data_IF_910497937295
#
_entry.id   IF_910497937295
#
_cell.length_a   1.000
_cell.length_b   1.000
_cell.length_c   1.000
_cell.angle_alpha   90.00
_cell.angle_beta   90.00
_cell.angle_gamma   90.00
#
_symmetry.space_group_name_H-M   'P 1'
#
loop_
_entity.id
_entity.type
_entity.pdbx_description
1 polymer ?
#
# COMPACT_ATOMS: atom_id res chain seq x y z
N UNK A 1 19.09 -9.23 -15.78
CA UNK A 1 17.93 -7.82 -15.61
C UNK A 1 18.26 -6.89 -15.20
N UNK A 2 18.49 -5.87 -15.87
CA UNK A 2 18.90 -4.70 -16.04
C UNK A 2 19.04 -3.55 -14.62
N UNK A 3 19.96 -2.59 -15.06
CA UNK A 3 20.20 -1.58 -13.92
C UNK A 3 19.03 -0.77 -13.08
N UNK A 4 17.96 -0.93 -14.14
CA UNK A 4 16.60 -0.16 -13.44
C UNK A 4 15.88 0.06 -12.29
N UNK A 5 15.44 0.07 -11.53
CA UNK A 5 14.61 0.16 -10.35
C UNK A 5 13.39 0.11 -11.18
N UNK A 6 12.81 -1.18 -10.51
CA UNK A 6 11.28 -0.77 -10.72
C UNK A 6 10.10 0.81 -10.96
N UNK A 7 10.49 1.33 -9.97
CA UNK A 7 10.17 2.72 -10.10
C UNK A 7 10.67 3.61 -11.81
N UNK A 8 11.77 3.41 -11.48
CA UNK A 8 11.85 3.49 -13.68
C UNK A 8 11.08 3.23 -14.43
N UNK A 9 11.23 2.07 -14.33
CA UNK A 9 10.31 1.40 -15.42
C UNK A 9 8.77 1.12 -14.99
N UNK A 10 8.14 1.53 -14.15
CA UNK A 10 6.74 1.78 -13.87
C UNK A 10 6.48 3.78 -14.20
N UNK A 11 7.81 4.30 -14.00
CA UNK A 11 7.50 5.89 -14.45
C UNK A 11 7.53 5.80 -15.94
N UNK A 12 8.93 5.32 -16.97
CA UNK A 12 8.50 5.00 -18.27
C UNK A 12 7.07 4.01 -18.89
N UNK A 13 7.02 3.75 -18.26
CA UNK A 13 5.55 3.16 -18.92
C UNK A 13 4.44 3.86 -18.85
N UNK A 14 4.19 4.95 -17.64
CA UNK A 14 3.26 5.62 -17.73
C UNK A 14 3.12 6.77 -18.28
N UNK A 15 4.62 7.11 -18.82
CA UNK A 15 4.56 8.35 -19.46
C UNK A 15 5.04 7.90 -20.67
N UNK A 16 4.48 6.82 -21.21
CA UNK A 16 4.43 5.58 -22.48
C UNK A 16 2.31 5.64 -22.86
N UNK A 17 1.91 6.43 -21.53
CA UNK A 17 0.55 6.32 -21.51
C UNK A 17 0.19 5.03 -20.74
N UNK A 18 1.20 3.89 -20.58
CA UNK A 18 0.15 2.91 -19.69
C UNK A 18 -0.41 2.98 -18.58
N UNK A 19 -1.44 2.61 -18.57
CA UNK A 19 -2.15 2.34 -16.98
C UNK A 19 -1.74 1.63 -15.88
N UNK A 20 -0.96 2.14 -14.96
CA UNK A 20 -0.22 1.19 -13.79
C UNK A 20 -1.29 0.96 -12.64
N UNK A 21 -1.68 0.48 -12.17
CA UNK A 21 -2.61 -0.22 -10.83
C UNK A 21 -1.91 -0.75 -9.76
N UNK A 22 -2.30 0.04 -8.37
CA UNK A 22 -1.65 -0.60 -7.13
C UNK A 22 -1.79 -2.21 -7.01
N UNK A 23 -1.28 -2.74 -6.30
CA UNK A 23 -1.29 -4.05 -5.81
C UNK A 23 -2.59 -4.39 -5.04
N UNK A 24 -3.40 -5.33 -5.44
CA UNK A 24 -4.25 -5.45 -4.70
C UNK A 24 -4.80 -7.04 -4.36
N UNK A 25 -5.00 -7.62 -3.46
CA UNK A 25 -5.62 -8.70 -2.44
C UNK A 25 -6.35 -9.24 -3.86
N UNK A 26 -7.33 -8.72 -4.38
CA UNK A 26 -8.16 -9.47 -4.72
C UNK A 26 -7.96 -9.58 -6.44
N UNK A 27 -7.32 -8.95 -6.83
CA UNK A 27 -6.96 -9.10 -8.27
C UNK A 27 -5.41 -9.32 -8.99
N UNK A 28 -4.82 -9.40 -7.65
CA UNK A 28 -3.13 -9.66 -8.27
C UNK A 28 -2.51 -11.29 -7.20
N UNK A 29 -1.61 -11.98 -7.63
CA UNK A 29 -0.91 -12.75 -7.25
C UNK A 29 0.54 -11.94 -6.87
N UNK A 30 1.62 -12.76 -7.13
CA UNK A 30 3.12 -12.51 -6.41
C UNK A 30 3.51 -11.62 -7.83
N UNK A 31 3.73 -11.89 -8.85
CA UNK A 31 4.14 -11.35 -10.29
C UNK A 31 3.18 -9.90 -10.36
N UNK A 32 3.50 -9.30 -11.44
CA UNK A 32 2.71 -7.96 -12.21
C UNK A 32 2.06 -9.15 -13.36
N UNK A 33 0.55 -8.34 -13.54
CA UNK A 33 0.18 -8.82 -14.51
C UNK A 33 -1.31 -7.66 -15.43
N UNK A 34 -1.19 -8.37 -16.65
CA UNK A 34 -2.13 -7.26 -17.40
C UNK A 34 -3.39 -7.37 -17.22
N UNK A 35 -4.03 -6.50 -16.63
CA UNK A 35 -5.66 -6.80 -16.40
C UNK A 35 -6.60 -5.79 -18.06
N UNK A 36 -6.98 -6.25 -18.01
CA UNK A 36 -8.27 -5.58 -18.90
C UNK A 36 -9.20 -4.69 -18.54
N UNK A 37 -8.86 -3.34 -19.46
CA UNK A 37 -9.90 -2.32 -18.57
C UNK A 37 -11.67 -1.89 -19.66
N UNK A 38 -12.63 -1.66 -18.86
CA UNK A 38 -13.53 -1.44 -19.18
C UNK A 38 -13.74 -0.73 -20.78
N UNK A 39 -12.65 0.18 -21.11
CA UNK A 39 -12.55 0.83 -22.23
C UNK A 39 -12.12 -0.10 -23.08
N UNK A 40 -11.52 -1.45 -23.21
CA UNK A 40 -10.92 -2.47 -23.85
C UNK A 40 -9.15 -2.23 -23.76
N UNK A 41 -8.82 -1.52 -22.92
CA UNK A 41 -7.06 -1.31 -22.56
C UNK A 41 -6.53 -2.26 -21.85
N UNK A 42 -5.12 -2.53 -22.02
CA UNK A 42 -5.10 -3.31 -20.88
C UNK A 42 -4.49 -2.09 -20.37
N UNK A 43 -4.20 -2.48 -18.61
CA UNK A 43 -3.10 -1.65 -17.39
C UNK A 43 -2.68 -2.44 -17.05
N UNK A 44 -1.69 -2.09 -16.13
CA UNK A 44 -0.57 -3.02 -16.04
C UNK A 44 -0.75 -2.78 -14.04
N UNK A 45 -1.26 -4.52 -13.40
CA UNK A 45 -1.01 -4.24 -12.13
C UNK A 45 0.02 -4.43 -11.14
N UNK A 46 0.69 -3.92 -10.62
CA UNK A 46 1.65 -4.47 -9.76
C UNK A 46 1.82 -5.24 -9.14
N UNK A 47 2.42 -6.63 -8.54
CA UNK A 47 2.15 -7.60 -8.18
C UNK A 47 2.81 -7.33 -6.59
N UNK A 48 2.01 -8.30 -5.44
CA UNK A 48 2.28 -8.16 -4.19
C UNK A 48 3.59 -8.31 -4.06
N UNK A 49 4.41 -8.82 -4.81
CA UNK A 49 5.99 -9.06 -4.96
C UNK A 49 6.48 -7.05 -4.49
N UNK A 50 5.94 -6.46 -4.87
CA UNK A 50 6.11 -4.84 -4.71
C UNK A 50 5.81 -4.06 -2.97
N UNK A 51 5.33 -5.27 -2.21
CA UNK A 51 5.48 -4.75 -0.97
C UNK A 51 6.34 -5.19 -0.43
N UNK A 52 7.20 -4.61 0.23
CA UNK A 52 8.14 -4.50 0.96
C UNK A 52 8.21 -5.79 2.26
N UNK A 53 8.54 -6.75 2.25
CA UNK A 53 8.98 -7.39 3.46
C UNK A 53 7.94 -8.91 3.43
N UNK A 54 7.08 -8.69 2.14
CA UNK A 54 5.70 -9.76 2.19
C UNK A 54 6.50 -10.81 1.43
N UNK A 55 6.20 -11.83 2.20
CA UNK A 55 6.69 -13.63 1.71
C UNK A 55 6.19 -14.23 0.49
N UNK A 56 6.74 -14.48 -0.81
CA UNK A 56 6.00 -15.17 -1.54
C UNK A 56 5.26 -15.96 -1.29
N UNK A 57 5.05 -17.13 0.00
CA UNK A 57 4.60 -18.25 0.16
C UNK A 57 2.95 -17.49 0.98
N UNK A 58 2.85 -16.29 1.29
CA UNK A 58 1.86 -15.65 2.09
C UNK A 58 1.28 -15.23 0.43
N UNK A 59 1.68 -14.74 -0.43
CA UNK A 59 0.95 -14.26 -1.86
C UNK A 59 0.45 -15.43 -2.34
N UNK A 60 1.33 -16.62 -2.76
CA UNK A 60 0.78 -18.03 -3.41
C UNK A 60 -0.60 -17.94 -2.64
N UNK A 61 -0.58 -18.38 -1.06
CA UNK A 61 -1.56 -18.58 -0.17
C UNK A 61 -3.19 -17.65 -0.17
N UNK A 62 -2.90 -16.22 -0.70
CA UNK A 62 -4.04 -15.81 -0.90
C UNK A 62 -4.22 -15.84 -2.39
N UNK A 63 -3.57 -15.92 -3.02
CA UNK A 63 -4.16 -15.90 -4.61
C UNK A 63 -4.73 -17.30 -4.49
N UNK A 64 -4.40 -18.65 -4.24
CA UNK A 64 -5.08 -19.84 -4.03
C UNK A 64 -6.46 -19.93 -3.38
N UNK A 65 -6.62 -19.31 -2.28
CA UNK A 65 -7.63 -19.65 -1.24
C UNK A 65 -8.95 -17.64 -1.68
N UNK A 66 -8.27 -17.59 -2.03
CA UNK A 66 -9.02 -16.19 -3.38
C UNK A 66 -10.71 -16.49 -3.36
N UNK A 67 -10.75 -17.86 -3.98
CA UNK A 67 -12.18 -17.91 -4.82
C UNK A 67 -12.89 -16.54 -5.38
N UNK A 68 -14.17 -16.30 -4.74
CA UNK A 68 -14.76 -15.26 -5.37
C UNK A 68 -14.38 -13.80 -4.56
N UNK A 69 -13.37 -14.04 -3.94
CA UNK A 69 -12.36 -12.57 -3.76
C UNK A 69 -12.58 -12.76 -2.33
N UNK A 70 -12.13 -11.18 -1.41
CA UNK A 70 -12.41 -11.54 0.00
C UNK A 70 -12.80 -10.00 0.43
N UNK A 71 -14.06 -10.44 0.78
CA UNK A 71 -14.84 -9.04 1.66
C UNK A 71 -14.13 -8.16 2.56
N UNK A 72 -13.49 -8.67 3.42
CA UNK A 72 -12.46 -8.18 5.20
C UNK A 72 -11.24 -8.72 5.08
N UNK A 73 -10.17 -8.08 5.68
CA UNK A 73 -8.77 -8.46 5.84
C UNK A 73 -9.21 -9.75 6.42
N UNK A 74 -9.96 -9.69 7.35
CA UNK A 74 -9.85 -11.39 8.72
C UNK A 74 -9.88 -12.52 8.03
N UNK A 75 -10.60 -12.41 6.51
CA UNK A 75 -10.35 -14.02 5.86
C UNK A 75 -9.74 -14.45 5.10
N UNK A 76 -8.25 -13.16 5.07
CA UNK A 76 -6.83 -14.32 4.49
C UNK A 76 -6.76 -14.09 5.87
N UNK A 77 -6.47 -14.09 6.99
CA UNK A 77 -6.55 -15.16 7.94
C UNK A 77 -7.40 -16.57 8.24
N UNK A 78 -8.78 -16.69 7.77
CA UNK A 78 -9.54 -17.67 8.36
C UNK A 78 -9.49 -18.34 7.11
N UNK A 79 -9.20 -17.96 5.70
CA UNK A 79 -8.90 -18.36 4.54
C UNK A 79 -7.74 -19.10 4.32
N UNK A 80 -6.93 -17.94 4.21
CA UNK A 80 -5.59 -18.05 3.49
C UNK A 80 -4.66 -18.98 4.51
N UNK A 81 -5.46 -18.88 5.50
CA UNK A 81 -4.42 -18.84 6.66
C UNK A 81 -2.84 -18.11 7.15
N UNK A 82 -2.76 -16.82 6.44
CA UNK A 82 -1.59 -15.88 6.54
C UNK A 82 -1.66 -15.34 8.13
N UNK A 83 -0.34 -15.18 8.44
CA UNK A 83 -0.50 -14.40 9.71
C UNK A 83 -0.67 -12.81 10.00
N UNK A 84 -1.18 -12.01 10.94
CA UNK A 84 -1.43 -11.16 11.13
C UNK A 84 -0.13 -9.72 10.90
N UNK A 85 0.91 -10.10 10.73
CA UNK A 85 1.88 -9.56 10.12
C UNK A 85 2.10 -9.17 8.66
N UNK A 86 1.51 -10.30 8.33
CA UNK A 86 0.99 -9.74 6.46
C UNK A 86 0.07 -9.37 6.41
N UNK A 87 -0.88 -9.33 6.89
CA UNK A 87 -2.26 -8.25 7.17
C UNK A 87 -1.33 -7.07 7.25
N UNK A 88 -0.70 -6.85 8.13
CA UNK A 88 -0.06 -5.33 8.47
C UNK A 88 0.46 -4.81 7.01
N UNK A 89 1.54 -5.67 6.46
CA UNK A 89 2.15 -5.46 5.33
C UNK A 89 1.13 -4.88 3.94
N UNK A 90 0.18 -5.61 4.07
CA UNK A 90 -0.58 -5.35 3.21
C UNK A 90 -1.43 -4.21 2.97
N UNK A 91 -1.53 -3.94 4.50
CA UNK A 91 -2.79 -2.57 4.70
C UNK A 91 -1.57 -1.64 4.25
N UNK A 92 -0.03 -1.81 4.70
CA UNK A 92 0.72 -0.43 4.59
C UNK A 92 0.46 -0.39 3.14
N UNK A 93 0.63 -1.37 2.49
CA UNK A 93 1.25 -1.54 0.68
C UNK A 93 -0.28 -0.69 -0.20
N UNK A 94 -1.19 -0.50 1.00
CA UNK A 94 -2.72 -0.13 -0.01
C UNK A 94 -2.81 -1.38 -0.31
N UNK A 95 -3.52 -2.69 -0.64
CA UNK A 95 -3.72 -3.53 -0.61
C UNK A 95 -5.14 -4.24 -0.88
N UNK A 96 -5.66 -3.15 -0.39
CA UNK A 96 -7.17 -3.56 0.12
C UNK A 96 -8.31 -2.56 -0.25
N UNK A 97 -7.88 -2.07 -1.46
CA UNK A 97 -9.04 -1.43 -2.34
C UNK A 97 -10.21 -1.52 -2.53
N UNK A 98 -10.04 -2.64 -2.95
CA UNK A 98 -10.99 -3.70 -3.74
C UNK A 98 -12.12 -3.77 -2.88
N UNK A 99 -11.99 -3.82 -1.13
CA UNK A 99 -12.83 -4.26 -0.66
C UNK A 99 -13.11 -2.68 0.66
N UNK A 100 -13.34 -1.34 -0.17
CA UNK A 100 -13.34 0.39 -0.16
C UNK A 100 -12.58 0.77 1.02
N UNK A 101 -11.76 -0.08 1.41
CA UNK A 101 -10.51 0.37 2.61
C UNK A 101 -9.19 1.51 2.00
N UNK A 102 -9.59 2.45 2.49
CA UNK A 102 -8.54 3.18 2.25
C UNK A 102 -7.36 2.82 3.14
N UNK A 103 -5.84 3.16 3.42
CA UNK A 103 -4.65 2.35 3.62
C UNK A 103 -4.84 2.55 5.33
N UNK A 104 -5.30 3.66 5.69
CA UNK A 104 -5.53 4.39 7.15
C UNK A 104 -6.61 3.24 7.52
N UNK A 105 -7.77 3.00 7.00
CA UNK A 105 -8.91 2.16 7.52
C UNK A 105 -8.65 0.67 7.68
N UNK A 106 -7.65 0.21 6.46
CA UNK A 106 -7.06 -0.99 6.79
C UNK A 106 -6.29 -1.19 7.68
N UNK A 107 -5.20 -0.18 8.29
CA UNK A 107 -4.24 -0.92 9.20
C UNK A 107 -5.07 -0.85 10.57
N UNK A 108 -6.14 0.04 10.50
CA UNK A 108 -6.65 0.31 11.67
C UNK A 108 -7.65 -1.59 11.72
N UNK A 109 -8.27 -1.57 11.10
CA UNK A 109 -9.17 -2.78 10.84
C UNK A 109 -8.42 -4.23 11.19
N UNK A 110 -6.45 -3.94 10.94
CA UNK A 110 -6.08 -5.18 10.98
C UNK A 110 -5.48 -4.73 12.32
N UNK A 111 -5.83 -3.85 13.07
CA UNK A 111 -4.88 -3.78 14.42
C UNK A 111 -6.54 -4.12 15.48
N UNK A 112 -7.45 -3.50 15.13
CA UNK A 112 -9.09 -4.18 15.64
C UNK A 112 -8.33 -5.71 15.77
N UNK A 113 -8.57 -6.42 14.60
CA UNK A 113 -8.40 -7.86 14.74
C UNK A 113 -7.49 -8.18 15.60
N UNK A 114 -6.15 -8.09 15.45
CA UNK A 114 -5.08 -8.06 16.63
C UNK A 114 -5.42 -8.20 18.36
N UNK A 115 -6.63 -7.16 18.44
CA UNK A 115 -6.56 -6.92 19.64
C UNK A 115 -7.66 -7.92 20.21
N UNK A 116 -8.29 -7.70 19.09
CA UNK A 116 -9.54 -9.38 19.54
C UNK A 116 -9.24 -11.09 19.60
N UNK A 117 -8.33 -10.98 19.09
CA UNK A 117 -6.94 -12.11 19.34
C UNK A 117 -6.54 -12.15 20.36
N UNK A 118 -5.70 -11.10 20.70
CA UNK A 118 -5.54 -10.70 21.70
C UNK A 118 -6.54 -11.28 22.78
N UNK A 119 -7.27 -10.30 23.35
CA UNK A 119 -8.38 -10.93 24.59
C UNK A 119 -9.23 -12.21 24.32
N UNK A 120 -8.97 -12.64 23.27
CA UNK A 120 -9.62 -13.69 23.43
C UNK A 120 -8.74 -15.26 23.70
N UNK A 121 -7.24 -15.22 23.88
CA UNK A 121 -6.20 -15.71 23.97
C UNK A 121 -6.33 -15.47 25.90
N UNK A 122 -6.44 -13.86 26.74
CA UNK A 122 -6.04 -13.77 27.68
C UNK A 122 -7.43 -14.56 28.32
N UNK A 123 -8.84 -14.42 27.85
CA UNK A 123 -9.87 -14.89 28.58
C UNK A 123 -9.82 -16.55 28.73
N UNK A 124 -8.63 -17.24 28.33
CA UNK A 124 -8.30 -18.76 28.31
C UNK A 124 -7.60 -18.75 29.85
N UNK A 125 -6.98 -18.20 29.69
CA UNK A 125 -5.84 -18.11 31.17
C UNK A 125 -5.75 -17.92 32.55
N UNK A 126 -6.84 -16.45 32.33
CA UNK A 126 -7.45 -15.84 33.46
C UNK A 126 -7.87 -16.78 34.14
N UNK A 127 -7.96 -17.70 34.54
CA UNK A 127 -8.63 -18.66 35.41
C UNK A 127 -8.88 -18.34 36.82
N UNK A 128 -9.02 -17.09 37.36
CA UNK A 128 -9.29 -16.27 38.27
C UNK A 128 -11.06 -16.27 38.91
N UNK A 129 -11.37 -16.93 39.62
CA UNK A 129 -13.06 -17.03 39.62
C UNK A 129 -13.41 -16.06 40.71
N UNK A 130 -12.47 -15.00 40.81
CA UNK A 130 -13.48 -13.97 41.45
C UNK A 130 -14.43 -12.89 41.07
N UNK A 131 -14.47 -12.72 39.96
CA UNK A 131 -15.81 -12.19 39.11
C UNK A 131 -16.54 -12.77 38.28
N UNK A 132 -16.67 -14.17 38.64
CA UNK A 132 -18.08 -14.93 37.56
C UNK A 132 -19.68 -15.17 38.65
N UNK A 133 -19.87 -13.77 38.37
CA UNK A 133 -21.59 -13.90 38.98
C UNK A 133 -21.95 -12.26 37.99
N UNK A 134 -22.26 -13.47 36.59
CA UNK A 134 -23.77 -13.41 35.95
C UNK A 134 -23.46 -14.40 34.89
N UNK A 135 -24.01 -15.45 35.13
CA UNK A 135 -24.51 -16.33 34.25
C UNK A 135 -26.03 -15.66 33.00
N UNK A 136 -25.95 -14.73 32.39
CA UNK A 136 -26.81 -14.61 31.65
C UNK A 136 -26.52 -14.65 30.13
N UNK A 137 -27.19 -15.91 29.59
CA UNK A 137 -26.84 -16.83 28.42
C UNK A 137 -26.71 -15.77 26.82
N UNK A 138 -25.19 -15.29 26.59
CA UNK A 138 -25.29 -15.26 25.24
C UNK A 138 -25.09 -16.18 24.72
N UNK A 139 -26.57 -16.29 23.45
CA UNK A 139 -26.67 -17.35 22.82
C UNK A 139 -25.91 -16.55 21.46
N UNK A 140 -25.28 -16.85 20.50
CA UNK A 140 -24.21 -16.83 19.68
C UNK A 140 -24.75 -15.69 18.83
N UNK A 141 -24.19 -14.97 18.68
CA UNK A 141 -23.96 -13.83 18.07
C UNK A 141 -22.76 -13.36 18.04
N UNK A 142 -21.96 -13.54 17.08
CA UNK A 142 -20.25 -12.99 16.52
C UNK A 142 -20.73 -12.43 15.00
N UNK A 143 -21.34 -11.82 15.48
CA UNK A 143 -21.35 -10.54 14.49
C UNK A 143 -20.90 -9.19 15.21
N UNK A 144 -19.54 -9.00 15.35
CA UNK A 144 -18.88 -8.22 15.77
C UNK A 144 -18.73 -6.99 14.56
N UNK A 145 -19.95 -6.53 14.38
CA UNK A 145 -19.84 -5.35 13.49
C UNK A 145 -19.04 -3.96 14.53
N UNK A 146 -17.48 -3.94 14.08
CA UNK A 146 -17.18 -2.97 14.30
C UNK A 146 -17.78 -1.54 14.00
N UNK A 147 -17.21 -0.59 15.12
CA UNK A 147 -17.78 0.86 14.99
C UNK A 147 -17.36 1.05 13.63
N UNK A 148 -18.25 1.81 12.39
CA UNK A 148 -17.22 2.49 11.54
C UNK A 148 -16.89 3.58 12.06
N UNK A 149 -15.50 3.27 12.55
CA UNK A 149 -14.83 4.79 12.95
C UNK A 149 -14.40 5.54 11.41
N UNK A 150 -15.25 6.92 11.95
CA UNK A 150 -14.77 8.06 10.91
C UNK A 150 -13.05 8.37 11.08
N UNK A 151 -12.32 7.75 9.98
CA UNK A 151 -10.40 8.35 10.61
C UNK A 151 -10.78 9.57 9.47
N UNK A 152 -9.63 10.42 10.11
CA UNK A 152 -9.44 11.87 9.21
C UNK A 152 -8.64 11.27 7.59
N UNK A 153 -8.99 11.83 6.69
CA UNK A 153 -8.10 11.53 5.49
C UNK A 153 -6.92 11.60 5.55
N UNK A 154 -6.16 10.95 5.03
CA UNK A 154 -4.80 10.64 4.81
C UNK A 154 -4.56 12.04 3.82
N UNK A 155 -3.35 12.77 4.10
CA UNK A 155 -3.13 14.19 3.33
C UNK A 155 -1.99 13.45 1.94
N UNK A 156 -2.09 13.71 0.86
CA UNK A 156 -1.32 13.07 -0.64
C UNK A 156 0.12 13.42 -0.06
N UNK A 157 0.52 13.80 0.66
CA UNK A 157 1.92 14.07 0.79
C UNK A 157 2.16 12.76 1.93
N UNK A 158 1.41 12.03 2.93
CA UNK A 158 1.47 11.03 3.89
C UNK A 158 1.38 9.52 2.86
N UNK A 159 0.56 10.06 2.00
CA UNK A 159 0.12 9.23 1.17
C UNK A 159 1.54 8.63 0.31
N UNK A 160 2.05 9.66 -0.15
CA UNK A 160 3.55 9.28 -1.18
C UNK A 160 4.45 8.57 -0.06
N UNK A 161 5.08 9.54 1.00
CA UNK A 161 5.66 8.58 1.83
C UNK A 161 5.37 7.73 2.40
N UNK A 162 4.10 7.10 2.25
CA UNK A 162 3.68 5.36 2.69
C UNK A 162 3.90 4.80 1.67
N UNK A 163 3.82 5.07 0.04
CA UNK A 163 4.18 4.42 -0.72
C UNK A 163 5.54 4.13 -1.12
N UNK A 164 6.54 4.92 -0.83
CA UNK A 164 8.05 5.02 -0.83
C UNK A 164 8.71 4.13 0.71
N UNK A 165 7.79 4.08 1.43
CA UNK A 165 8.38 3.28 2.75
C UNK A 165 7.92 1.76 2.26
N UNK A 166 6.97 1.48 1.60
CA UNK A 166 6.29 0.48 1.46
C UNK A 166 6.57 -0.47 -0.14
N UNK A 167 6.10 0.63 -1.23
CA UNK A 167 6.54 0.18 -2.65
C UNK A 167 7.58 0.71 -3.37
N UNK A 168 8.41 1.51 -2.74
CA UNK A 168 9.28 2.23 -3.42
C UNK A 168 8.83 2.88 -4.34
N UNK A 169 7.69 3.26 -5.00
CA UNK A 169 7.23 3.93 -5.95
C UNK A 169 5.77 4.42 -5.44
N UNK A 170 5.63 5.25 -6.13
CA UNK A 170 4.15 5.94 -6.13
C UNK A 170 3.46 6.04 -7.10
N UNK A 171 2.44 6.13 -6.97
CA UNK A 171 1.11 6.16 -8.34
C UNK A 171 0.65 7.46 -8.07
N UNK A 172 0.47 7.83 -7.04
CA UNK A 172 -0.62 8.79 -6.71
C UNK A 172 0.28 10.33 -6.77
N UNK A 173 1.59 10.89 -6.47
CA UNK A 173 2.03 12.28 -6.51
C UNK A 173 3.18 11.51 -7.25
N UNK A 174 4.60 13.05 -7.67
CA UNK A 174 5.74 12.79 -7.58
C UNK A 174 5.87 13.66 -6.31
N UNK A 175 7.08 13.48 -5.56
CA UNK A 175 6.97 14.08 -4.31
C UNK A 175 7.80 15.91 -4.64
N UNK A 176 8.17 16.25 -5.68
CA UNK A 176 8.77 16.95 -5.97
C UNK A 176 7.22 17.98 -6.74
N UNK A 177 6.39 17.48 -7.33
CA UNK A 177 5.01 17.85 -7.51
C UNK A 177 4.35 18.66 -6.32
N UNK A 178 4.31 18.21 -5.10
CA UNK A 178 3.83 18.42 -3.83
C UNK A 178 4.46 19.99 -3.68
N UNK A 179 5.66 19.94 -3.71
CA UNK A 179 6.32 20.87 -3.20
C UNK A 179 6.91 22.39 -4.60
N UNK A 180 5.92 21.97 -5.14
CA UNK A 180 6.34 22.80 -6.45
C UNK A 180 6.07 24.59 -6.26
N UNK A 181 4.71 24.56 -5.79
CA UNK A 181 4.52 25.92 -5.17
C UNK A 181 5.37 26.51 -4.32
N UNK A 182 5.86 25.83 -3.27
CA UNK A 182 6.85 26.43 -2.60
C UNK A 182 8.42 26.61 -3.26
N UNK A 183 8.60 25.63 -3.75
CA UNK A 183 10.24 25.94 -4.68
C UNK A 183 9.99 26.85 -5.66
N UNK A 184 8.85 27.39 -6.47
CA UNK A 184 8.46 28.69 -7.39
C UNK A 184 8.54 29.76 -6.73
N UNK A 185 7.76 29.70 -5.61
CA UNK A 185 8.33 31.25 -4.34
C UNK A 185 9.65 31.24 -3.87
N UNK A 186 10.92 30.30 -3.99
CA UNK A 186 12.50 30.28 -4.17
C UNK A 186 12.80 30.72 -5.33
N UNK A 187 12.97 31.00 -6.19
CA UNK A 187 13.11 31.11 -7.41
C UNK A 187 14.11 29.71 -7.98
N UNK A 188 13.64 28.45 -7.45
CA UNK A 188 13.89 27.69 -8.23
C UNK A 188 13.28 26.97 -9.21
N UNK A 189 14.03 26.63 -10.39
CA UNK A 189 13.38 26.61 -11.35
C UNK A 189 13.23 24.60 -12.09
N UNK A 190 12.15 24.16 -12.60
CA UNK A 190 12.03 23.09 -13.13
C UNK A 190 13.37 23.00 -14.50
N UNK A 191 13.53 21.43 -14.27
CA UNK A 191 14.62 21.24 -15.01
C UNK A 191 14.36 21.24 -16.38
N UNK A 192 12.89 21.05 -16.95
CA UNK A 192 12.25 21.48 -18.45
C UNK A 192 12.61 22.51 -18.69
N UNK A 193 13.11 23.77 -17.98
CA UNK A 193 13.55 25.09 -18.13
C UNK A 193 15.42 25.08 -19.52
N UNK A 194 16.27 23.94 -18.98
CA UNK A 194 17.59 24.13 -19.32
C UNK A 194 17.30 23.61 -20.82
N UNK A 195 16.23 23.43 -21.41
CA UNK A 195 16.44 22.91 -23.03
C UNK A 195 15.92 24.57 -23.67
N UNK A 196 15.63 25.40 -23.07
CA UNK A 196 15.75 27.02 -23.41
C UNK A 196 16.41 27.88 -22.89
N UNK A 197 17.18 27.55 -22.00
CA UNK A 197 18.94 28.06 -21.52
C UNK A 197 19.56 28.34 -22.53
N UNK A 198 20.61 29.81 -22.58
CA UNK A 198 21.56 30.33 -23.52
C UNK A 198 22.60 29.47 -22.34
N UNK A 199 23.68 28.95 -23.07
CA UNK A 199 24.67 28.42 -22.34
C UNK A 199 25.41 29.26 -21.48
N UNK A 200 25.85 28.99 -20.45
CA UNK A 200 26.77 29.35 -19.41
C UNK A 200 25.40 30.06 -18.24
N UNK A 201 24.43 30.31 -18.70
CA UNK A 201 23.14 31.08 -18.02
C UNK A 201 23.08 30.25 -16.56
N UNK A 202 23.42 31.40 -15.75
CA UNK A 202 23.02 30.84 -14.03
C UNK A 202 21.80 30.21 -13.95
N UNK A 203 21.52 29.49 -13.03
CA UNK A 203 20.15 28.53 -13.18
C UNK A 203 20.14 27.82 -11.57
N UNK A 204 18.94 27.88 -10.88
CA UNK A 204 18.93 27.58 -9.64
C UNK A 204 18.06 26.65 -10.00
N UNK A 205 18.10 24.88 -9.53
CA UNK A 205 17.63 23.83 -9.81
C UNK A 205 17.38 22.85 -8.23
N UNK A 206 15.80 22.82 -8.32
CA UNK A 206 15.44 21.49 -7.48
C UNK A 206 14.83 20.13 -8.41
N UNK A 207 15.70 19.76 -7.67
CA UNK A 207 15.33 17.81 -8.20
C UNK A 207 15.18 16.92 -7.13
N UNK A 208 15.24 16.15 -7.16
CA UNK A 208 15.33 14.50 -6.58
C UNK A 208 16.49 13.93 -7.05
N UNK A 209 17.40 13.48 -6.65
CA UNK A 209 18.40 12.56 -7.02
C UNK A 209 18.23 10.99 -7.25
N UNK A 210 18.16 10.88 -7.92
CA UNK A 210 17.92 9.36 -8.33
C UNK A 210 19.54 8.33 -8.68
N UNK A 211 20.08 9.05 -9.24
CA UNK A 211 21.76 8.16 -9.20
C UNK A 211 22.68 8.94 -8.93
N UNK A 212 23.55 9.07 -7.71
CA UNK A 212 25.11 9.51 -7.51
C UNK A 212 25.94 8.38 -7.90
N UNK A 213 26.90 8.23 -8.75
CA UNK A 213 27.77 7.83 -9.24
C UNK A 213 29.54 8.81 -8.75
N UNK A 214 29.87 7.79 -8.49
CA UNK A 214 31.39 8.33 -8.39
C UNK A 214 32.33 7.74 -9.67
N UNK A 215 32.69 8.38 -10.44
CA UNK A 215 34.09 8.29 -11.60
C UNK A 215 35.24 7.44 -10.58
N UNK A 216 34.97 6.02 -11.18
CA UNK A 216 36.56 5.89 -10.70
C UNK A 216 37.49 6.26 -11.46
N UNK A 217 38.81 6.82 -10.67
CA UNK A 217 39.76 7.59 -11.96
C UNK A 217 40.49 6.28 -11.91
#
# INVERSE_FOLDING_TARGET
MGFYAPAQIVRDARDHGVNVLHPDVNYIGWDCDLEPQSNGELALRLGLRQIKGLRQQDAMLIEQNRKSGYSHPRELISRAGVQLSTLELLARGDAFQSMELSRRQAFWTVRGIANSTFDSLTEKDSGLPLFSNNKESYSNKTSHSEPKVSLPIASIGEEVIDDYNTLKLSLKSHPLALLREDLSGSSYKAISILENLADGSPVLLAGLVLVRQRPST
#
